data_IF_201631501397
#
_entry.id   IF_201631501397
#
_cell.length_a   1.000
_cell.length_b   1.000
_cell.length_c   1.000
_cell.angle_alpha   90.00
_cell.angle_beta   90.00
_cell.angle_gamma   90.00
#
_symmetry.space_group_name_H-M   'P 1'
#
loop_
_entity.id
_entity.type
_entity.pdbx_description
1 polymer ?
#
# COMPACT_ATOMS: atom_id res chain seq x y z
N UNK A 1 -12.51 19.51 18.75
CA UNK A 1 -11.14 18.51 18.45
C UNK A 1 -11.50 18.00 17.16
N UNK A 2 -10.79 18.13 16.71
CA UNK A 2 -10.49 17.48 15.12
C UNK A 2 -10.47 15.77 15.36
N UNK A 3 -11.26 15.08 14.64
CA UNK A 3 -11.30 13.99 14.57
C UNK A 3 -10.09 12.95 14.54
N UNK A 4 -9.98 11.88 15.23
CA UNK A 4 -8.79 11.29 14.96
C UNK A 4 -8.62 11.01 13.08
N UNK A 5 -9.07 10.49 12.69
CA UNK A 5 -8.79 10.26 11.04
C UNK A 5 -8.14 12.13 10.34
N UNK A 6 -8.95 12.60 10.67
CA UNK A 6 -8.52 14.29 10.25
C UNK A 6 -6.80 14.58 10.51
N UNK A 7 -6.85 14.00 11.59
CA UNK A 7 -5.23 14.17 12.42
C UNK A 7 -4.63 13.39 11.59
N UNK A 8 -4.77 12.41 11.56
CA UNK A 8 -4.05 11.03 10.17
C UNK A 8 -3.83 12.19 9.56
N UNK A 9 -4.35 12.13 8.53
CA UNK A 9 -4.54 12.73 7.03
C UNK A 9 -3.51 14.06 7.51
N UNK A 10 -4.33 15.04 8.16
CA UNK A 10 -3.16 16.46 8.15
C UNK A 10 -2.16 15.97 8.23
N UNK A 11 -1.42 15.53 9.47
CA UNK A 11 -0.17 14.96 10.07
C UNK A 11 0.92 14.25 9.07
N UNK A 12 0.31 13.31 8.22
CA UNK A 12 0.77 12.69 7.18
C UNK A 12 0.49 13.29 6.00
N UNK A 13 0.20 14.37 5.65
CA UNK A 13 0.24 15.19 4.20
C UNK A 13 1.50 15.18 3.73
N UNK A 14 2.27 16.05 4.09
CA UNK A 14 3.81 15.93 3.60
C UNK A 14 4.44 14.92 3.07
N UNK A 15 4.27 13.56 3.67
CA UNK A 15 5.29 12.58 3.32
C UNK A 15 4.07 11.81 1.87
N UNK A 16 2.61 12.00 2.30
CA UNK A 16 1.84 11.59 1.37
C UNK A 16 1.85 12.27 0.13
N UNK A 17 1.96 13.65 -0.29
CA UNK A 17 2.68 14.22 -1.09
C UNK A 17 4.33 13.84 -1.72
N UNK A 18 5.14 14.11 -0.85
CA UNK A 18 6.53 13.37 -1.09
C UNK A 18 5.86 12.12 -1.94
N UNK A 19 6.04 11.04 -1.65
CA UNK A 19 5.62 9.78 -2.23
C UNK A 19 5.02 9.63 -3.62
N UNK A 20 3.58 10.40 -3.52
CA UNK A 20 2.78 11.00 -4.61
C UNK A 20 4.20 11.03 -6.00
N UNK A 21 4.39 12.54 -5.54
CA UNK A 21 5.46 13.22 -6.56
C UNK A 21 6.85 12.47 -6.89
N UNK A 22 7.24 10.91 -6.16
CA UNK A 22 8.40 10.50 -5.99
C UNK A 22 9.00 10.88 -7.66
N UNK A 23 10.35 10.51 -7.55
CA UNK A 23 10.93 10.22 -9.03
C UNK A 23 10.47 9.31 -9.87
N UNK A 24 10.62 7.91 -9.24
CA UNK A 24 10.03 7.23 -10.10
C UNK A 24 8.50 6.66 -10.31
N UNK A 25 7.89 7.23 -9.26
CA UNK A 25 6.21 7.20 -10.18
C UNK A 25 5.90 7.85 -10.64
N UNK A 26 6.58 8.95 -10.60
CA UNK A 26 6.62 10.41 -11.43
C UNK A 26 6.76 10.13 -12.95
N UNK A 27 7.94 9.09 -13.12
CA UNK A 27 8.72 8.42 -14.54
C UNK A 27 7.84 6.99 -15.23
N UNK A 28 7.66 6.82 -13.61
CA UNK A 28 6.30 5.30 -14.25
C UNK A 28 5.33 5.56 -14.37
N UNK A 29 4.32 6.86 -14.19
CA UNK A 29 3.45 7.05 -14.69
C UNK A 29 3.16 8.05 -15.59
N UNK A 30 4.35 8.99 -16.09
CA UNK A 30 4.42 9.83 -17.18
C UNK A 30 4.96 9.16 -18.35
N UNK A 31 4.92 7.55 -18.17
CA UNK A 31 5.30 6.52 -19.33
C UNK A 31 6.86 6.65 -19.63
N UNK A 32 7.72 7.13 -18.82
CA UNK A 32 9.16 6.77 -19.20
C UNK A 32 9.70 5.94 -18.67
N UNK A 33 9.18 5.05 -18.06
CA UNK A 33 9.76 3.76 -17.70
C UNK A 33 8.43 2.71 -18.24
N UNK A 34 9.49 1.69 -18.74
CA UNK A 34 8.32 0.41 -18.95
C UNK A 34 7.96 -0.68 -18.33
N UNK A 35 7.09 -1.73 -18.60
CA UNK A 35 6.40 -2.52 -18.16
C UNK A 35 7.83 -3.26 -16.65
N UNK A 36 8.63 -3.49 -16.96
CA UNK A 36 9.48 -4.17 -16.25
C UNK A 36 9.98 -3.07 -15.03
N UNK A 37 9.89 -2.32 -15.05
CA UNK A 37 9.81 -1.12 -13.87
C UNK A 37 8.54 -1.37 -13.23
N UNK A 38 7.44 -1.53 -13.80
CA UNK A 38 5.86 -1.44 -12.89
C UNK A 38 5.86 -2.86 -12.48
N UNK A 39 5.99 -4.13 -13.42
CA UNK A 39 6.39 -5.56 -12.62
C UNK A 39 7.31 -5.34 -11.55
N UNK A 40 8.26 -5.24 -11.52
CA UNK A 40 9.21 -4.77 -10.04
C UNK A 40 8.68 -4.12 -8.87
N UNK A 41 8.14 -2.89 -9.17
CA UNK A 41 7.17 -2.16 -8.50
C UNK A 41 5.65 -3.56 -7.78
N UNK A 42 5.63 -4.09 -8.49
CA UNK A 42 4.78 -4.61 -8.18
C UNK A 42 4.62 -6.23 -7.42
N UNK A 43 5.99 -6.63 -7.45
CA UNK A 43 6.92 -7.44 -7.03
C UNK A 43 7.00 -7.17 -5.13
N UNK A 44 7.35 -5.54 -5.22
CA UNK A 44 8.07 -4.85 -3.80
C UNK A 44 6.75 -4.68 -3.07
N UNK A 45 5.45 -4.22 -3.78
CA UNK A 45 3.83 -4.60 -3.04
C UNK A 45 3.94 -6.00 -2.55
N UNK A 46 3.86 -6.74 -3.26
CA UNK A 46 3.62 -8.34 -2.90
C UNK A 46 4.13 -8.37 -1.49
N UNK A 47 5.57 -8.41 -1.16
CA UNK A 47 6.37 -8.05 0.16
C UNK A 47 5.18 -7.76 1.38
N UNK A 48 5.08 -6.00 0.81
CA UNK A 48 4.61 -5.28 1.64
C UNK A 48 3.01 -5.79 2.27
N UNK A 49 2.48 -6.16 1.48
CA UNK A 49 0.74 -6.54 1.69
C UNK A 49 0.70 -8.10 2.10
N UNK A 50 1.90 -8.85 1.82
CA UNK A 50 2.18 -10.41 2.57
C UNK A 50 2.40 -9.92 4.00
N UNK A 51 3.10 -9.02 4.31
CA UNK A 51 3.26 -8.54 5.51
C UNK A 51 2.39 -8.06 6.38
N UNK A 52 1.60 -7.01 5.65
CA UNK A 52 0.18 -6.94 5.93
C UNK A 52 -0.80 -7.65 6.64
N UNK A 53 -1.22 -8.90 5.19
CA UNK A 53 -2.16 -9.90 5.34
C UNK A 53 -2.11 -11.14 5.82
N UNK A 54 -0.43 -11.09 6.20
CA UNK A 54 -0.25 -12.74 6.80
C UNK A 54 -0.47 -11.82 8.49
N UNK A 55 -1.04 -13.29 8.98
CA UNK A 55 -1.57 -13.10 10.51
C UNK A 55 -3.26 -12.44 10.65
N UNK A 56 -3.29 -12.02 9.54
CA UNK A 56 -4.87 -11.49 9.58
C UNK A 56 -5.96 -12.27 10.84
N UNK A 57 -5.84 -13.31 10.80
CA UNK A 57 -7.16 -13.97 11.85
C UNK A 57 -6.74 -13.48 13.04
N UNK A 58 -5.55 -13.62 13.77
CA UNK A 58 -4.97 -13.25 15.03
C UNK A 58 -5.23 -11.63 15.33
N UNK A 59 -5.10 -10.88 14.11
CA UNK A 59 -5.72 -9.44 14.45
C UNK A 59 -7.14 -9.29 13.97
N UNK A 60 -7.77 -10.00 13.85
CA UNK A 60 -9.57 -9.89 14.15
C UNK A 60 -9.60 -10.47 15.15
N UNK A 61 -9.30 -10.45 16.32
CA UNK A 61 -9.81 -10.85 17.34
C UNK A 61 -8.82 -9.60 18.30
N UNK A 62 -7.90 -8.78 18.06
CA UNK A 62 -7.38 -7.87 18.22
C UNK A 62 -8.45 -6.59 18.47
N UNK A 63 -8.90 -6.03 19.85
CA UNK A 63 -9.80 -5.07 20.34
C UNK A 63 -9.68 -3.72 19.62
N UNK A 64 -8.28 -3.22 18.95
CA UNK A 64 -7.60 -1.99 18.28
C UNK A 64 -7.74 -2.58 16.86
N UNK A 65 -7.12 -3.47 16.45
CA UNK A 65 -6.85 -3.36 14.79
C UNK A 65 -7.77 -4.68 14.11
N UNK A 66 -8.82 -4.97 15.02
CA UNK A 66 -9.62 -6.37 14.61
C UNK A 66 -10.27 -5.66 13.69
N UNK A 67 -11.67 -4.70 14.04
CA UNK A 67 -12.09 -3.59 13.33
C UNK A 67 -11.47 -3.37 11.82
N UNK A 68 -10.35 -3.02 11.43
CA UNK A 68 -9.86 -2.94 9.87
C UNK A 68 -9.53 -4.35 9.64
N UNK A 69 -9.56 -5.28 10.21
CA UNK A 69 -8.75 -6.53 9.16
C UNK A 69 -10.71 -6.83 8.52
N UNK A 70 -10.33 -6.28 7.46
CA UNK A 70 -11.57 -6.68 6.72
C UNK A 70 -11.34 -7.80 5.11
N UNK A 71 -11.47 -8.55 4.61
CA UNK A 71 -11.35 -9.73 3.45
C UNK A 71 -11.44 -8.54 2.19
N UNK A 72 -12.35 -7.79 2.22
CA UNK A 72 -12.56 -7.35 0.87
C UNK A 72 -11.56 -5.91 0.65
N UNK A 73 -10.60 -6.07 1.11
CA UNK A 73 -9.27 -4.86 1.02
C UNK A 73 -8.09 -5.45 0.41
N UNK A 74 -8.33 -7.28 1.18
CA UNK A 74 -7.22 -8.26 0.59
C UNK A 74 -6.47 -7.88 -0.46
N UNK A 75 -5.18 -7.93 -0.91
CA UNK A 75 -4.94 -7.51 -2.18
C UNK A 75 -3.58 -8.79 -2.58
N UNK A 76 -3.20 -9.42 -1.66
CA UNK A 76 -2.30 -10.70 -2.22
C UNK A 76 -3.03 -11.57 -3.11
N UNK A 77 -4.11 -12.25 -3.24
CA UNK A 77 -4.58 -12.54 -4.01
C UNK A 77 -4.54 -12.15 -5.15
N UNK A 78 -4.88 -10.90 -5.74
CA UNK A 78 -4.87 -9.96 -6.79
C UNK A 78 -3.19 -9.70 -7.31
N UNK A 79 -2.43 -9.26 -6.61
CA UNK A 79 -0.94 -9.10 -6.88
C UNK A 79 -0.34 -10.85 -7.06
N UNK A 80 -0.39 -11.75 -6.89
CA UNK A 80 -0.36 -12.98 -7.61
C UNK A 80 -0.65 -13.29 -8.54
N UNK A 81 -1.94 -12.93 -9.34
CA UNK A 81 -2.66 -13.24 -10.24
C UNK A 81 -1.73 -11.73 -11.37
N UNK A 82 -1.68 -10.69 -10.86
CA UNK A 82 -1.27 -9.76 -11.44
C UNK A 82 0.81 -9.72 -11.80
N UNK A 83 1.32 -10.69 -10.75
CA UNK A 83 2.45 -11.23 -11.02
C UNK A 83 2.82 -12.67 -12.07
N UNK A 84 1.79 -13.12 -11.97
CA UNK A 84 1.73 -14.42 -12.51
C UNK A 84 1.86 -13.71 -14.58
N UNK A 85 1.22 -12.63 -14.70
CA UNK A 85 0.66 -12.12 -16.56
C UNK A 85 1.63 -11.11 -16.52
N UNK A 86 2.36 -10.39 -15.22
CA UNK A 86 3.68 -9.71 -15.51
C UNK A 86 4.77 -10.48 -16.14
N UNK A 87 5.25 -11.96 -15.30
CA UNK A 87 6.57 -12.26 -15.34
C UNK A 87 6.05 -13.79 -15.52
N UNK A 88 4.90 -14.29 -15.53
CA UNK A 88 4.95 -15.57 -16.34
C UNK A 88 4.69 -16.54 -14.68
N UNK A 89 4.26 -17.80 -15.23
CA UNK A 89 3.77 -18.72 -14.12
C UNK A 89 4.85 -19.21 -13.18
N UNK A 90 5.90 -19.16 -13.60
CA UNK A 90 7.18 -19.30 -12.22
C UNK A 90 7.49 -18.00 -11.58
N UNK A 91 6.93 -17.11 -11.68
CA UNK A 91 7.51 -15.40 -10.64
C UNK A 91 7.75 -15.42 -9.56
N UNK A 92 7.44 -16.27 -9.14
CA UNK A 92 8.08 -17.00 -7.60
C UNK A 92 9.54 -16.80 -7.22
N UNK A 93 10.03 -17.58 -8.85
CA UNK A 93 11.40 -17.86 -8.92
C UNK A 93 12.66 -16.65 -8.83
N UNK A 94 11.98 -15.98 -9.17
CA UNK A 94 12.96 -14.62 -9.53
C UNK A 94 12.29 -13.47 -9.06
N UNK A 95 11.47 -14.06 -7.62
CA UNK A 95 10.84 -12.96 -6.41
C UNK A 95 11.89 -12.37 -5.46
N UNK A 96 12.44 -11.11 -5.67
CA UNK A 96 13.29 -11.07 -4.40
C UNK A 96 12.57 -9.25 -4.00
N UNK A 97 12.80 -8.77 -2.53
CA UNK A 97 12.87 -7.40 -1.88
C UNK A 97 13.82 -6.94 -2.18
N UNK A 98 13.76 -5.59 -2.39
CA UNK A 98 14.81 -4.73 -1.75
C UNK A 98 15.25 -4.60 -0.83
N UNK A 99 15.99 -4.24 -0.13
CA UNK A 99 16.34 -3.94 1.65
C UNK A 99 15.33 -2.97 2.26
N UNK A 100 14.90 -2.14 1.44
CA UNK A 100 13.62 -0.71 1.75
C UNK A 100 12.48 -1.62 1.78
N UNK A 101 12.21 -2.54 0.58
CA UNK A 101 11.11 -3.29 0.74
C UNK A 101 10.99 -4.13 2.15
N UNK A 102 12.23 -5.29 2.44
CA UNK A 102 12.36 -5.88 3.31
C UNK A 102 12.44 -5.26 4.66
N UNK A 103 12.95 -3.86 5.18
CA UNK A 103 12.86 -3.29 6.23
C UNK A 103 11.74 -2.91 6.22
N UNK A 104 10.44 -2.65 5.48
CA UNK A 104 9.28 -2.22 5.45
C UNK A 104 8.47 -3.21 5.83
N UNK A 105 8.65 -4.26 4.85
CA UNK A 105 7.97 -5.45 5.58
C UNK A 105 8.10 -6.22 7.29
N UNK A 106 9.23 -5.72 7.53
CA UNK A 106 9.49 -5.68 8.41
C UNK A 106 8.99 -5.12 9.88
N UNK A 107 9.41 -4.19 9.41
CA UNK A 107 8.34 -3.09 10.52
C UNK A 107 7.10 -3.40 10.41
N UNK A 108 6.20 -3.64 9.64
CA UNK A 108 4.83 -4.32 9.46
C UNK A 108 4.45 -5.18 10.46
N UNK A 109 5.46 -6.54 10.37
CA UNK A 109 5.31 -7.60 10.95
C UNK A 109 5.46 -7.30 12.07
N UNK A 110 6.55 -6.17 12.89
CA UNK A 110 6.75 -6.69 13.86
C UNK A 110 5.74 -5.49 14.76
N UNK A 111 4.53 -4.24 13.96
CA UNK A 111 3.78 -3.59 14.65
C UNK A 111 2.76 -5.04 15.12
N UNK A 112 2.08 -5.60 13.83
CA UNK A 112 1.16 -6.48 13.88
C UNK A 112 1.72 -7.64 15.47
N UNK A 113 2.72 -7.90 15.59
CA UNK A 113 3.43 -9.12 16.63
C UNK A 113 3.01 -8.22 17.85
N UNK A 114 3.81 -6.82 17.48
CA UNK A 114 4.25 -6.48 19.06
C UNK A 114 3.49 -5.12 19.69
N UNK A 115 2.23 -4.44 18.17
CA UNK A 115 2.01 -3.75 18.70
C UNK A 115 0.85 -3.17 17.15
N UNK A 116 -0.21 -3.72 17.54
CA UNK A 116 -1.28 -3.69 16.86
C UNK A 116 -2.05 -2.21 16.82
N UNK A 117 -2.05 -1.07 17.23
CA UNK A 117 -2.47 -0.17 17.37
C UNK A 117 -1.60 0.24 16.30
N UNK A 118 -0.11 0.00 16.26
CA UNK A 118 0.48 0.49 15.18
C UNK A 118 0.73 0.02 13.71
N UNK A 119 0.00 -1.24 13.51
CA UNK A 119 -0.20 -2.02 12.13
C UNK A 119 -1.38 -1.23 11.91
N UNK A 120 -2.81 -0.36 12.54
CA UNK A 120 -3.31 0.14 12.03
C UNK A 120 -2.91 1.41 11.29
N UNK A 121 -1.89 1.69 11.74
CA UNK A 121 -0.96 2.81 10.60
C UNK A 121 -0.67 2.71 9.28
N UNK A 122 -0.12 1.19 9.28
CA UNK A 122 0.56 0.94 7.97
C UNK A 122 -0.79 0.28 6.91
N UNK A 123 -2.14 -0.08 7.67
CA UNK A 123 -3.29 -0.38 6.73
C UNK A 123 -3.79 0.42 6.72
N UNK A 124 -3.58 1.74 7.35
CA UNK A 124 -4.17 3.02 7.17
C UNK A 124 -3.51 3.99 5.47
N UNK A 125 -2.04 3.93 5.80
CA UNK A 125 -1.26 4.63 4.46
C UNK A 125 -1.62 3.60 3.71
N UNK A 126 -1.35 2.02 3.10
CA UNK A 126 -1.62 1.22 2.18
C UNK A 126 -3.01 1.27 1.89
N UNK A 127 -4.29 1.04 2.15
CA UNK A 127 -5.43 0.42 1.65
C UNK A 127 -6.14 2.01 1.36
N UNK A 128 -5.81 2.93 2.06
CA UNK A 128 -6.76 4.01 1.81
C UNK A 128 -6.21 4.66 0.47
N UNK A 129 -4.95 5.06 0.77
CA UNK A 129 -3.93 4.93 -0.59
C UNK A 129 -4.37 4.37 -1.57
N UNK A 130 -4.43 3.18 -1.99
CA UNK A 130 -5.16 2.26 -3.15
C UNK A 130 -6.59 2.66 -3.47
N UNK A 131 -7.75 2.88 -2.46
CA UNK A 131 -8.82 3.01 -2.96
C UNK A 131 -8.89 4.76 -3.39
N UNK A 132 -7.97 5.37 -3.39
CA UNK A 132 -7.91 6.87 -3.80
C UNK A 132 -7.55 7.39 -5.05
N UNK A 133 -5.35 6.94 -4.91
CA UNK A 133 -4.57 6.80 -6.41
C UNK A 133 -4.75 6.03 -7.00
N UNK A 134 -4.99 4.55 -5.87
CA UNK A 134 -5.09 3.52 -7.74
C UNK A 134 -5.60 3.74 -8.37
N UNK A 135 -6.95 4.27 -9.15
CA UNK A 135 -7.47 4.15 -10.33
C UNK A 135 -6.28 4.57 -11.07
N UNK A 136 -5.87 5.65 -10.98
CA UNK A 136 -4.77 6.41 -11.86
C UNK A 136 -3.74 5.51 -11.98
N UNK A 137 -2.83 4.56 -11.78
CA UNK A 137 -1.96 4.27 -11.67
C UNK A 137 -2.54 3.06 -12.72
N UNK A 138 -3.97 2.17 -12.52
CA UNK A 138 -4.41 1.55 -13.34
C UNK A 138 -4.91 1.70 -14.46
N UNK A 139 -5.13 3.38 -14.29
CA UNK A 139 -5.98 3.77 -15.98
C UNK A 139 -4.30 4.05 -16.83
N UNK A 140 -3.27 4.60 -16.14
CA UNK A 140 -2.13 4.59 -16.84
C UNK A 140 -0.88 3.25 -17.55
N UNK A 141 -1.77 2.34 -16.36
CA UNK A 141 -1.31 0.83 -16.50
C UNK A 141 -1.80 -0.20 -17.95
N UNK A 142 -3.34 0.23 -18.01
CA UNK A 142 -3.98 -0.11 -18.50
C UNK A 142 -3.70 0.15 -20.12
N UNK A 143 -3.63 1.86 -20.32
CA UNK A 143 -3.10 2.04 -21.52
C UNK A 143 -1.57 2.51 -22.33
N UNK A 144 -0.84 2.19 -21.12
CA UNK A 144 0.62 2.23 -21.45
C UNK A 144 1.12 0.76 -22.17
N UNK A 145 0.43 -0.30 -21.36
CA UNK A 145 0.87 -1.40 -22.09
C UNK A 145 -0.34 -2.26 -22.61
N UNK A 146 -1.16 -1.87 -22.57
CA UNK A 146 -2.47 -2.50 -23.35
C UNK A 146 -3.27 -3.92 -22.77
N UNK A 147 -3.36 -3.27 -21.34
CA UNK A 147 -3.58 -4.50 -20.24
C UNK A 147 -5.27 -4.46 -20.64
N UNK A 148 -5.60 -5.57 -20.16
CA UNK A 148 -7.52 -5.70 -20.37
C UNK A 148 -7.80 -5.11 -18.98
N UNK A 149 -9.19 -4.08 -19.17
CA UNK A 149 -9.47 -3.21 -18.34
C UNK A 149 -9.81 -4.07 -17.23
N UNK A 150 -9.30 -3.68 -16.10
CA UNK A 150 -9.42 -4.15 -14.33
C UNK A 150 -8.88 -5.87 -14.72
N UNK A 151 -8.46 -5.85 -15.69
CA UNK A 151 -8.11 -7.69 -15.94
C UNK A 151 -6.46 -7.76 -14.93
N UNK A 152 -5.68 -9.03 -15.32
CA UNK A 152 -4.70 -9.59 -15.13
C UNK A 152 -3.62 -8.60 -15.41
N UNK A 153 -2.67 -7.87 -14.36
CA UNK A 153 -1.79 -6.71 -14.56
C UNK A 153 -1.64 -5.84 -13.61
N UNK A 154 -3.00 -5.81 -13.04
CA UNK A 154 -4.25 -4.44 -12.64
C UNK A 154 -4.81 -4.54 -11.41
N UNK A 155 -5.26 -6.40 -11.27
CA UNK A 155 -6.18 -6.26 -10.49
C UNK A 155 -6.40 -6.13 -8.63
N UNK A 156 -4.82 -5.63 -8.68
CA UNK A 156 -4.44 -5.40 -7.61
C UNK A 156 -5.36 -3.85 -6.90
N UNK A 157 -5.35 -2.97 -7.77
CA UNK A 157 -5.98 -1.38 -8.18
C UNK A 157 -7.93 -2.08 -7.93
N UNK A 158 -7.93 -2.90 -8.53
CA UNK A 158 -9.76 -3.39 -8.30
C UNK A 158 -10.01 -4.01 -7.14
N UNK A 159 -11.05 -3.46 -6.35
CA UNK A 159 -11.86 -3.85 -5.25
C UNK A 159 -12.67 -4.56 -5.73
N UNK A 160 -13.36 -5.67 -6.16
CA UNK A 160 -14.74 -6.50 -6.54
C UNK A 160 -15.59 -6.31 -5.30
N UNK A 161 -15.40 -6.21 -4.31
CA UNK A 161 -16.42 -6.69 -3.54
C UNK A 161 -16.31 -5.22 -2.27
N UNK A 162 -16.01 -3.96 -3.00
CA UNK A 162 -16.58 -3.08 -2.13
C UNK A 162 -16.76 -1.94 -3.29
N UNK A 163 -18.20 -1.98 -4.13
CA UNK A 163 -19.81 -1.37 -4.71
C UNK A 163 -19.24 0.11 -4.27
N UNK A 164 -18.99 0.18 -3.05
CA UNK A 164 -19.08 2.12 -2.86
C UNK A 164 -17.72 2.57 -2.32
N UNK A 165 -16.74 2.94 -3.12
CA UNK A 165 -15.13 3.07 -2.60
C UNK A 165 -15.16 4.33 -1.14
N UNK A 166 -16.31 5.19 -1.64
CA UNK A 166 -16.57 6.91 -1.31
C UNK A 166 -17.31 6.36 0.16
N UNK A 167 -17.94 5.26 0.10
CA UNK A 167 -18.97 5.08 1.31
C UNK A 167 -18.38 4.12 2.21
N UNK A 168 -17.19 3.01 1.45
CA UNK A 168 -16.45 2.37 2.50
C UNK A 168 -15.46 3.24 3.18
N UNK A 169 -14.52 4.27 2.51
CA UNK A 169 -13.56 5.10 3.39
C UNK A 169 -14.10 5.82 4.31
N UNK A 170 -15.31 6.41 4.39
CA UNK A 170 -15.89 6.94 5.21
C UNK A 170 -16.48 6.23 6.68
N UNK A 171 -16.96 4.75 6.12
CA UNK A 171 -16.68 4.07 7.15
C UNK A 171 -15.30 3.57 7.88
N UNK A 172 -14.44 3.59 7.29
CA UNK A 172 -12.72 3.54 7.38
C UNK A 172 -12.53 4.33 8.57
N UNK A 173 -12.82 5.85 8.22
CA UNK A 173 -12.32 7.28 9.23
C UNK A 173 -13.41 6.94 10.38
N UNK A 174 -14.63 6.61 10.35
CA UNK A 174 -15.43 6.51 11.30
C UNK A 174 -14.59 5.28 12.15
N UNK A 175 -14.35 4.43 11.90
CA UNK A 175 -13.68 3.25 12.66
C UNK A 175 -12.27 4.19 13.20
N UNK A 176 -11.76 4.83 12.41
CA UNK A 176 -10.38 5.64 13.47
C UNK A 176 -11.13 6.13 14.29
N UNK A 177 -11.83 7.24 14.07
CA UNK A 177 -12.50 7.87 15.21
C UNK A 177 -13.28 7.36 16.36
N UNK A 178 -13.46 6.09 16.33
CA UNK A 178 -13.90 5.41 17.25
C UNK A 178 -12.77 4.67 17.75
N UNK A 179 -11.51 4.49 16.93
CA UNK A 179 -10.22 3.57 18.04
C UNK A 179 -10.07 3.96 19.15
N UNK A 180 -9.93 2.43 19.12
CA UNK A 180 -9.71 1.86 21.41
C UNK A 180 -8.53 2.32 21.56
N UNK A 181 -8.08 3.84 21.55
CA UNK A 181 -6.77 4.59 22.00
C UNK A 181 -6.96 5.71 22.53
N UNK A 182 -5.76 5.61 23.82
CA UNK A 182 -5.73 7.15 24.39
C UNK A 182 -5.14 8.16 23.38
N UNK A 183 -5.08 9.19 24.16
CA UNK A 183 -4.22 10.37 23.61
C UNK A 183 -2.92 10.10 22.91
N UNK A 184 -1.88 9.28 24.27
CA UNK A 184 -0.48 9.06 24.27
C UNK A 184 -0.12 8.50 22.97
N UNK A 185 -1.42 6.81 22.67
CA UNK A 185 -1.55 5.77 21.79
C UNK A 185 -1.67 6.55 20.56
N UNK A 186 -2.73 7.36 20.61
CA UNK A 186 -2.81 8.48 19.16
C UNK A 186 -2.06 8.54 18.35
N UNK A 187 -1.15 9.85 19.09
CA UNK A 187 0.02 10.29 18.69
C UNK A 187 1.07 9.42 18.29
N UNK A 188 1.50 8.20 18.73
CA UNK A 188 2.13 7.25 18.38
C UNK A 188 1.87 6.74 17.09
N UNK A 189 0.79 6.38 17.02
CA UNK A 189 0.10 5.78 15.88
C UNK A 189 0.24 6.81 14.45
N UNK A 190 0.22 8.49 14.87
CA UNK A 190 0.20 9.16 13.73
C UNK A 190 2.07 9.14 13.46
N UNK A 191 2.82 9.36 14.44
CA UNK A 191 4.19 9.16 14.06
C UNK A 191 4.63 7.83 13.12
N UNK A 192 3.72 6.64 13.65
CA UNK A 192 4.10 5.30 12.84
C UNK A 192 3.39 5.32 11.54
N UNK A 193 2.39 6.53 11.53
CA UNK A 193 1.83 6.59 9.65
C UNK A 193 2.66 7.55 8.95
N UNK A 194 3.46 8.40 9.78
CA UNK A 194 4.26 9.37 9.31
C UNK A 194 5.69 8.04 8.28
N UNK A 195 6.07 7.38 9.73
CA UNK A 195 6.79 6.64 9.02
C UNK A 195 6.44 5.30 7.89
N UNK A 196 5.39 4.76 8.07
CA UNK A 196 5.23 3.89 6.92
C UNK A 196 5.20 4.73 5.40
N UNK A 197 4.69 6.17 5.54
CA UNK A 197 4.99 6.94 3.98
C UNK A 197 6.56 7.02 4.06
N UNK A 198 7.38 7.58 4.65
CA UNK A 198 8.84 7.52 4.90
C UNK A 198 9.46 6.36 4.08
N UNK A 199 8.71 4.43 4.42
CA UNK A 199 9.13 3.41 4.33
C UNK A 199 8.52 3.54 2.40
N UNK A 200 7.29 3.50 2.34
CA UNK A 200 7.11 3.64 0.80
C UNK A 200 7.76 4.17 0.08
N UNK A 201 8.30 5.74 0.59
CA UNK A 201 9.24 6.73 -0.32
C UNK A 201 10.34 6.11 -0.36
N UNK A 202 11.26 5.28 0.27
CA UNK A 202 12.23 4.57 0.10
C UNK A 202 12.28 3.50 -0.57
N UNK A 203 11.27 2.90 -0.96
CA UNK A 203 11.03 2.04 -1.27
C UNK A 203 10.87 2.02 -2.95
N UNK A 204 10.54 3.48 -3.08
CA UNK A 204 10.24 3.79 -4.69
C UNK A 204 11.88 4.61 -4.72
N UNK A 205 12.37 4.80 -3.84
CA UNK A 205 13.84 5.82 -4.14
C UNK A 205 14.15 4.17 -4.95
N UNK A 206 14.45 3.06 -3.52
CA UNK A 206 15.12 2.31 -4.10
C UNK A 206 14.81 1.38 -5.25
N UNK A 207 13.77 1.55 -5.96
CA UNK A 207 13.29 1.23 -7.54
C UNK A 207 13.49 2.26 -8.42
N UNK A 208 13.70 3.53 -8.08
CA UNK A 208 14.38 4.53 -8.93
C UNK A 208 15.75 4.58 -9.21
N UNK A 209 16.47 3.88 -8.47
CA UNK A 209 17.88 3.42 -8.59
C UNK A 209 17.93 1.67 -9.41
N UNK A 210 17.33 0.99 -9.52
CA UNK A 210 17.33 0.29 -10.34
C UNK A 210 16.80 0.66 -11.84
N UNK A 211 15.86 1.52 -11.76
CA UNK A 211 15.78 2.06 -13.05
C UNK A 211 15.59 3.66 -13.72
N UNK A 212 17.41 3.59 -13.52
CA UNK A 212 17.44 5.05 -13.68
C UNK A 212 17.26 5.11 -15.36
N UNK A 213 17.10 7.20 -14.97
CA UNK A 213 16.33 7.70 -16.48
C UNK A 213 17.85 7.96 -17.30
N UNK A 214 18.43 6.73 -18.05
CA UNK A 214 19.55 7.20 -18.67
C UNK A 214 19.60 8.94 -19.58
N UNK A 215 20.85 9.93 -19.34
CA UNK A 215 20.45 11.08 -19.85
C UNK A 215 20.45 10.58 -21.47
N UNK A 216 19.65 10.95 -22.46
CA UNK A 216 20.02 10.92 -24.19
C UNK A 216 20.91 11.87 -24.49
#
# INVERSE_FOLDING_TARGET
MDSFSTLLRTASHEQHVEAETSTFMSDLLGGRLGVAAYARYTEQLWFVYEALESGAERLAADPVAGPFVRPELFRLPSLERDLAHLRGADWRAGLSALPATAAYADRVRECREQWPAGYVAHHYTRYLGDLSGGQIIRDRAERAWGFARKGDGVRFYTFEQIGNPAAFKREYRELLDAVRADELEKQRIVTECKRAFTLNTEVFRALGEEFPLTAA
#
